data_IF_315416378668
#
_entry.id   IF_315416378668
#
_cell.length_a   1.000
_cell.length_b   1.000
_cell.length_c   1.000
_cell.angle_alpha   90.00
_cell.angle_beta   90.00
_cell.angle_gamma   90.00
#
_symmetry.space_group_name_H-M   'P 1'
#
loop_
_entity.id
_entity.type
_entity.pdbx_description
1 polymer ?
#
# COMPACT_ATOMS: atom_id res chain seq x y z
N UNK A 1 4.51 13.32 -0.89
CA UNK A 1 4.71 14.38 -2.08
C UNK A 1 5.41 12.96 -3.14
N UNK A 2 5.95 11.90 -2.96
CA UNK A 2 6.88 10.87 -3.43
C UNK A 2 5.89 9.79 -3.35
N UNK A 3 5.34 9.76 -2.41
CA UNK A 3 4.56 7.99 -2.19
C UNK A 3 2.89 9.10 -2.59
N UNK A 4 2.08 7.51 -2.51
CA UNK A 4 0.34 7.97 -2.95
C UNK A 4 -0.20 7.00 -2.68
N UNK A 5 -1.57 6.96 -2.44
CA UNK A 5 -2.39 6.04 -1.43
C UNK A 5 -3.22 5.42 -2.97
N UNK A 6 -4.11 4.42 -2.76
CA UNK A 6 -5.41 4.20 -3.97
C UNK A 6 -6.35 5.49 -3.79
N UNK A 7 -6.54 5.98 -2.47
CA UNK A 7 -7.08 7.50 -2.27
C UNK A 7 -6.65 8.56 -1.92
N UNK A 8 -7.35 9.48 -1.54
CA UNK A 8 -6.25 10.89 -1.08
C UNK A 8 -7.45 11.23 -0.43
N UNK A 9 -7.47 12.45 0.59
CA UNK A 9 -8.36 13.76 1.11
C UNK A 9 -7.68 14.99 -0.76
N UNK A 10 -8.86 15.23 -0.57
CA UNK A 10 -8.98 16.69 -1.17
C UNK A 10 -8.83 17.86 0.10
N UNK A 11 -8.86 19.08 -0.59
CA UNK A 11 -8.69 20.28 0.07
C UNK A 11 -9.83 20.66 0.78
N UNK A 12 -11.14 19.89 0.70
CA UNK A 12 -12.40 19.74 1.53
C UNK A 12 -12.32 18.60 2.60
N UNK A 13 -11.30 17.85 2.50
CA UNK A 13 -11.31 16.84 3.75
C UNK A 13 -12.37 15.48 3.07
N UNK A 14 -12.47 15.86 1.87
CA UNK A 14 -13.74 14.78 1.47
C UNK A 14 -12.03 13.42 0.47
N UNK A 15 -12.86 12.34 1.15
CA UNK A 15 -11.83 11.32 0.62
C UNK A 15 -12.27 10.97 -0.87
N UNK A 16 -10.64 10.84 -1.65
CA UNK A 16 -11.58 10.55 -3.08
C UNK A 16 -10.59 10.09 -4.34
N UNK A 17 -10.39 9.71 -4.80
CA UNK A 17 -9.61 8.78 -5.83
C UNK A 17 -8.44 9.37 -6.24
N UNK A 18 -7.13 8.70 -6.46
CA UNK A 18 -6.25 8.57 -6.41
C UNK A 18 -5.50 8.02 -7.45
N UNK A 19 -5.06 6.74 -6.93
CA UNK A 19 -4.17 5.88 -7.62
C UNK A 19 -5.61 4.42 -7.95
N UNK A 20 -6.83 4.54 -7.24
CA UNK A 20 -7.70 3.97 -7.59
C UNK A 20 -8.51 5.04 -8.95
N UNK A 21 -9.65 4.25 -9.39
CA UNK A 21 -10.59 5.07 -10.63
C UNK A 21 -11.84 5.41 -9.80
N UNK A 22 -11.56 5.20 -8.59
CA UNK A 22 -13.69 5.60 -7.83
C UNK A 22 -12.70 5.05 -6.60
N UNK A 23 -13.96 5.58 -5.54
CA UNK A 23 -13.87 5.13 -3.97
C UNK A 23 -14.31 3.42 -4.42
N UNK A 24 -13.86 2.30 -3.59
CA UNK A 24 -14.25 1.31 -3.87
C UNK A 24 -15.62 0.50 -3.56
N UNK A 25 -16.02 -0.57 -4.57
CA UNK A 25 -17.29 -0.92 -4.39
C UNK A 25 -17.52 -1.81 -3.08
N UNK A 26 -18.15 -1.97 -1.96
CA UNK A 26 -18.36 -2.58 -0.45
C UNK A 26 -19.38 -3.31 -0.69
N UNK A 27 -19.43 -5.02 -0.30
CA UNK A 27 -20.43 -5.49 -0.39
C UNK A 27 -21.32 -5.18 1.02
N UNK A 28 -22.37 -6.34 0.85
CA UNK A 28 -23.45 -5.83 1.92
C UNK A 28 -23.33 -6.11 3.01
N UNK A 29 -22.81 -7.20 3.59
CA UNK A 29 -22.00 -7.64 4.48
C UNK A 29 -20.70 -6.34 5.32
N UNK A 30 -20.49 -5.70 4.37
CA UNK A 30 -19.68 -4.84 4.83
C UNK A 30 -17.97 -5.36 4.55
N UNK A 31 -17.52 -6.32 4.02
CA UNK A 31 -16.41 -7.28 4.78
C UNK A 31 -15.52 -7.44 3.35
N UNK A 32 -16.08 -7.21 2.38
CA UNK A 32 -15.27 -7.29 1.04
C UNK A 32 -15.14 -5.76 0.52
N UNK A 33 -14.34 -4.98 -0.01
CA UNK A 33 -13.68 -3.53 -0.44
C UNK A 33 -12.74 -4.21 -1.92
N UNK A 34 -13.92 -3.80 -3.16
CA UNK A 34 -12.84 -3.87 -4.47
C UNK A 34 -12.91 -2.51 -4.67
N UNK A 35 -11.51 -2.41 -5.07
CA UNK A 35 -10.36 -1.30 -5.53
C UNK A 35 -10.69 -1.66 -7.33
N UNK A 36 -10.80 -0.80 -8.01
CA UNK A 36 -10.12 -1.02 -9.68
C UNK A 36 -9.21 0.49 -9.47
N UNK A 37 -7.98 -0.28 -9.91
CA UNK A 37 -6.72 0.84 -10.65
C UNK A 37 -6.74 1.50 -11.87
N UNK A 38 -6.13 2.65 -11.48
CA UNK A 38 -6.00 3.41 -13.06
C UNK A 38 -4.51 2.18 -13.29
N UNK A 39 -4.88 2.51 -15.07
CA UNK A 39 -3.85 1.69 -15.86
C UNK A 39 -2.95 2.91 -16.18
N UNK A 40 -1.57 2.84 -16.74
CA UNK A 40 -0.69 3.41 -17.21
C UNK A 40 0.35 4.34 -16.18
N UNK A 41 -0.02 3.89 -15.11
CA UNK A 41 0.82 4.83 -13.97
C UNK A 41 2.04 3.87 -13.96
N UNK A 42 3.59 4.88 -13.64
CA UNK A 42 4.43 4.81 -13.13
C UNK A 42 5.18 4.95 -12.16
N UNK A 43 5.99 4.34 -11.56
CA UNK A 43 6.92 4.51 -10.22
C UNK A 43 8.03 5.38 -11.00
N UNK A 44 8.66 6.17 -10.01
CA UNK A 44 9.91 7.08 -10.75
C UNK A 44 10.76 6.28 -11.14
N UNK A 45 11.09 5.12 -10.88
CA UNK A 45 12.18 4.15 -11.38
C UNK A 45 11.70 3.68 -12.87
N UNK A 46 10.65 3.90 -13.09
CA UNK A 46 9.95 3.81 -14.37
C UNK A 46 8.85 2.55 -14.93
N UNK A 47 8.83 1.67 -13.46
CA UNK A 47 8.47 0.29 -13.13
C UNK A 47 6.71 0.85 -13.22
N UNK A 48 5.88 -0.40 -13.95
CA UNK A 48 4.45 -0.03 -14.18
C UNK A 48 3.67 -0.29 -12.64
N UNK A 49 2.55 0.58 -12.42
CA UNK A 49 2.19 0.34 -11.01
C UNK A 49 1.23 -0.88 -10.91
N UNK A 50 0.54 -1.40 -10.64
CA UNK A 50 -0.29 -2.85 -10.60
C UNK A 50 -0.51 -3.34 -9.59
N UNK A 51 -1.56 -4.10 -9.18
CA UNK A 51 -2.60 -4.73 -7.88
C UNK A 51 -1.06 -5.47 -6.85
N UNK A 52 -0.39 -5.93 -7.57
CA UNK A 52 0.64 -6.54 -7.24
C UNK A 52 1.69 -5.90 -6.43
N UNK A 53 1.78 -4.26 -6.75
CA UNK A 53 2.19 -3.05 -5.95
C UNK A 53 1.47 -3.06 -4.48
N UNK A 54 0.21 -2.92 -4.15
CA UNK A 54 -0.43 -2.97 -3.09
C UNK A 54 -0.68 -4.27 -2.37
N UNK A 55 -1.13 -5.62 -2.73
CA UNK A 55 -0.97 -6.54 -2.10
C UNK A 55 0.74 -6.81 -1.74
N UNK A 56 1.72 -6.55 -2.20
CA UNK A 56 3.35 -6.43 -1.59
C UNK A 56 3.21 -5.33 -0.16
N UNK A 57 2.64 -4.43 -0.81
CA UNK A 57 2.50 -3.28 0.55
C UNK A 57 1.75 -3.90 1.61
N UNK A 58 0.99 -4.28 1.70
CA UNK A 58 0.12 -4.87 2.52
C UNK A 58 0.50 -6.05 2.99
N UNK A 59 1.10 -7.28 2.45
CA UNK A 59 1.54 -7.75 3.07
C UNK A 59 2.11 -7.91 3.94
N UNK A 60 3.73 -6.69 3.44
CA UNK A 60 4.99 -6.40 4.23
C UNK A 60 4.32 -5.61 5.58
N UNK A 61 3.10 -5.04 6.06
CA UNK A 61 2.64 -4.94 7.54
C UNK A 61 2.04 -6.11 8.12
N UNK A 62 2.04 -6.91 7.19
CA UNK A 62 1.32 -8.12 7.93
C UNK A 62 2.75 -9.43 8.64
N UNK A 63 3.63 -9.02 7.64
CA UNK A 63 4.91 -9.80 8.33
C UNK A 63 5.03 -9.91 9.82
N UNK A 64 5.23 -11.33 10.33
CA UNK A 64 5.68 -11.16 11.75
C UNK A 64 7.13 -10.74 11.98
N UNK A 65 7.68 -10.10 11.28
CA UNK A 65 9.08 -9.44 11.54
C UNK A 65 9.08 -7.78 11.28
N UNK A 66 7.48 -7.30 10.82
CA UNK A 66 7.55 -6.10 10.63
C UNK A 66 7.34 -5.40 11.64
N UNK A 67 8.29 -4.35 12.02
CA UNK A 67 8.42 -3.57 13.45
C UNK A 67 7.90 -1.99 13.40
N UNK A 68 7.23 -1.53 12.48
CA UNK A 68 6.20 -0.05 11.67
C UNK A 68 5.20 0.23 12.38
N UNK A 69 4.67 1.07 12.57
CA UNK A 69 4.04 1.64 13.42
C UNK A 69 2.54 1.53 12.87
N UNK A 70 2.20 0.57 11.54
CA UNK A 70 1.24 0.66 10.62
C UNK A 70 0.45 -0.83 10.69
N UNK A 71 1.04 -1.58 11.58
CA UNK A 71 0.94 -2.95 11.72
C UNK A 71 -0.96 -2.98 11.94
N UNK A 72 -1.62 -1.84 12.75
CA UNK A 72 -2.67 -1.97 12.54
C UNK A 72 -3.57 -1.08 11.38
N UNK A 73 -3.25 -1.20 10.92
CA UNK A 73 -3.36 -1.08 9.35
C UNK A 73 -4.17 -1.85 8.76
N UNK A 74 -3.67 -3.13 9.35
CA UNK A 74 -3.94 -4.25 8.61
C UNK A 74 -4.37 -5.95 9.34
N UNK A 75 -4.37 -5.35 10.54
CA UNK A 75 -4.78 -6.27 12.03
C UNK A 75 -6.25 -7.12 11.50
N UNK A 76 -6.85 -6.07 11.13
CA UNK A 76 -8.82 -6.33 10.84
C UNK A 76 -8.87 -7.57 9.72
N UNK A 77 -7.81 -7.45 8.58
CA UNK A 77 -8.00 -8.03 7.31
C UNK A 77 -8.07 -9.98 7.62
N UNK A 78 -8.64 -10.77 6.96
CA UNK A 78 -8.75 -11.96 7.67
C UNK A 78 -7.77 -12.83 7.05
N UNK A 79 -7.14 -13.68 7.46
CA UNK A 79 -5.96 -13.88 7.69
C UNK A 79 -5.00 -13.58 8.69
N UNK A 80 -4.79 -12.25 8.63
CA UNK A 80 -3.56 -11.57 9.52
C UNK A 80 -2.90 -12.26 10.45
N UNK A 81 -4.03 -13.02 12.06
CA UNK A 81 -3.39 -13.70 12.79
C UNK A 81 -2.53 -15.24 12.40
N UNK A 82 -2.67 -15.59 11.20
CA UNK A 82 -2.66 -16.63 10.54
C UNK A 82 -1.49 -16.42 9.67
N UNK A 83 -1.22 -15.86 8.99
CA UNK A 83 0.19 -14.55 8.40
C UNK A 83 0.96 -14.70 9.46
N UNK A 84 0.80 -13.88 10.20
CA UNK A 84 1.48 -13.07 11.22
C UNK A 84 2.28 -13.87 12.36
N UNK A 85 0.94 -14.74 12.81
CA UNK A 85 1.74 -15.21 14.13
C UNK A 85 1.42 -17.28 13.95
N UNK A 86 1.36 -17.62 12.93
CA UNK A 86 0.89 -18.97 12.84
C UNK A 86 1.78 -19.70 11.67
N UNK A 87 2.59 -19.07 10.83
CA UNK A 87 3.22 -19.46 9.69
C UNK A 87 2.22 -19.84 8.60
N UNK A 88 1.47 -19.31 8.14
CA UNK A 88 0.52 -19.12 6.76
C UNK A 88 1.67 -18.78 5.93
N UNK A 89 1.39 -19.36 4.51
CA UNK A 89 2.28 -19.09 3.15
C UNK A 89 1.99 -18.18 2.85
N UNK A 90 0.58 -17.65 2.59
CA UNK A 90 -0.12 -16.41 2.02
C UNK A 90 -0.58 -15.62 2.99
N UNK A 91 -0.92 -14.33 2.66
CA UNK A 91 -1.91 -13.30 3.36
C UNK A 91 -3.20 -13.37 2.82
N UNK A 92 -4.02 -14.01 3.41
CA UNK A 92 -6.03 -13.89 2.12
C UNK A 92 -6.52 -13.06 2.35
N UNK A 93 -6.36 -12.10 3.36
CA UNK A 93 -6.98 -10.85 3.77
C UNK A 93 -6.80 -9.74 2.51
N UNK A 94 -5.80 -10.07 1.56
CA UNK A 94 -5.86 -8.80 0.39
C UNK A 94 -5.63 -9.80 -1.29
N UNK A 95 -6.31 -9.88 -1.86
CA UNK A 95 -6.69 -10.86 -3.26
C UNK A 95 -6.16 -9.86 -4.75
N UNK A 96 -5.83 -10.13 -5.58
CA UNK A 96 -5.61 -9.53 -6.57
C UNK A 96 -5.69 -10.32 -8.38
N UNK A 97 -7.32 -10.26 -8.47
CA UNK A 97 -7.73 -11.22 -9.24
C UNK A 97 -6.94 -11.18 -10.88
N UNK A 98 -6.55 -9.81 -11.15
CA UNK A 98 -5.99 -9.03 -12.21
C UNK A 98 -5.22 -8.06 -12.25
N UNK A 99 -4.19 -7.50 -12.53
CA UNK A 99 -3.27 -6.44 -12.27
C UNK A 99 -3.93 -5.17 -12.32
N UNK A 100 -5.31 -4.94 -12.06
CA UNK A 100 -5.62 -3.51 -11.76
C UNK A 100 -7.23 -3.72 -10.93
N UNK A 101 -6.97 -4.72 -10.38
CA UNK A 101 -8.30 -5.24 -9.14
C UNK A 101 -7.67 -5.89 -8.16
N UNK A 102 -7.79 -5.18 -6.82
CA UNK A 102 -7.25 -5.11 -5.50
C UNK A 102 -8.69 -5.83 -4.37
N UNK A 103 -8.80 -6.79 -4.23
CA UNK A 103 -9.89 -7.10 -3.15
C UNK A 103 -9.38 -7.20 -1.69
N UNK A 104 -10.23 -6.39 -1.21
CA UNK A 104 -9.74 -6.89 0.82
C UNK A 104 -11.10 -7.52 1.31
N UNK A 105 -10.40 -8.45 2.44
CA UNK A 105 -11.45 -9.06 2.48
C UNK A 105 -10.86 -8.57 3.91
N UNK A 106 -11.89 -8.55 4.99
CA UNK A 106 -12.51 -7.92 6.82
C UNK A 106 -12.99 -8.84 7.20
N UNK A 107 -12.14 -9.47 9.00
CA UNK A 107 -13.00 -9.90 9.71
C UNK A 107 -13.88 -9.56 9.72
N UNK A 108 -14.29 -8.08 10.19
CA UNK A 108 -15.52 -7.82 10.36
C UNK A 108 -15.66 -6.91 9.57
N UNK A 109 -17.78 -5.90 9.47
CA UNK A 109 -17.08 -4.26 9.24
C UNK A 109 -16.54 -3.26 9.66
N UNK A 110 -15.98 -2.34 9.49
CA UNK A 110 -15.04 -1.52 10.16
C UNK A 110 -15.30 -0.24 9.24
N UNK A 111 -16.12 1.00 9.85
CA UNK A 111 -16.31 2.38 9.66
C UNK A 111 -14.89 2.84 8.97
N UNK A 112 -13.88 3.10 9.87
CA UNK A 112 -12.73 3.28 9.08
C UNK A 112 -11.83 2.37 7.98
N UNK A 113 -12.13 1.46 7.50
CA UNK A 113 -11.34 0.76 6.55
C UNK A 113 -10.96 1.38 5.21
N UNK A 114 -12.05 1.92 4.79
CA UNK A 114 -12.07 2.88 3.26
C UNK A 114 -10.95 3.63 3.48
N UNK A 115 -11.02 4.52 5.03
CA UNK A 115 -9.99 5.29 4.89
C UNK A 115 -8.56 4.85 4.84
N UNK A 116 -8.59 3.93 5.67
CA UNK A 116 -7.48 3.07 6.58
C UNK A 116 -6.87 2.41 5.37
N UNK A 117 -7.48 1.82 4.70
CA UNK A 117 -6.88 1.08 3.35
C UNK A 117 -6.49 1.86 2.02
N UNK A 118 -7.74 2.98 1.89
CA UNK A 118 -7.36 3.88 0.73
C UNK A 118 -6.32 4.53 0.68
N UNK A 119 -6.33 5.38 2.18
CA UNK A 119 -4.70 5.97 1.89
C UNK A 119 -4.06 6.05 2.17
N UNK A 120 -3.68 4.42 2.63
CA UNK A 120 -2.03 3.51 2.49
C UNK A 120 -0.83 3.76 1.85
N UNK A 121 -0.02 4.07 1.93
CA UNK A 121 1.10 4.88 0.61
C UNK A 121 1.29 3.49 -0.01
N UNK A 122 1.42 3.43 -1.31
CA UNK A 122 1.61 2.09 -1.62
C UNK A 122 3.15 2.41 -2.68
N UNK A 123 3.65 1.51 -2.08
CA UNK A 123 5.27 0.81 -2.61
C UNK A 123 5.53 -0.04 -3.75
N UNK A 124 6.39 -0.13 -4.70
CA UNK A 124 6.84 -0.75 -5.77
C UNK A 124 7.11 -2.26 -5.19
N UNK A 125 6.52 -2.90 -5.76
CA UNK A 125 6.87 -4.63 -5.22
C UNK A 125 8.61 -5.16 -5.56
N UNK A 126 8.53 -4.77 -6.82
CA UNK A 126 9.86 -5.34 -7.47
C UNK A 126 10.93 -4.19 -6.34
N UNK A 127 10.74 -2.84 -6.49
CA UNK A 127 11.87 -2.08 -5.36
C UNK A 127 11.83 -3.11 -4.15
N UNK A 128 10.94 -2.78 -3.35
CA UNK A 128 10.92 -3.96 -2.43
C UNK A 128 11.22 -5.24 -1.92
N UNK A 129 11.42 -6.02 -3.20
CA UNK A 129 11.82 -7.42 -3.57
C UNK A 129 11.45 -8.34 -2.24
N UNK A 130 9.97 -8.07 -1.74
CA UNK A 130 9.79 -8.47 -0.57
C UNK A 130 10.01 -10.15 0.11
N UNK A 131 10.35 -10.63 1.01
CA UNK A 131 10.65 -12.29 1.08
C UNK A 131 9.42 -12.34 2.72
N UNK A 132 8.93 -13.13 3.53
CA UNK A 132 8.39 -13.51 4.28
C UNK A 132 9.67 -13.68 5.54
N UNK A 133 9.41 -12.99 6.32
CA UNK A 133 10.58 -12.62 7.98
C UNK A 133 11.80 -11.76 7.62
N UNK A 134 11.44 -11.44 6.38
CA UNK A 134 12.87 -10.29 6.17
C UNK A 134 12.85 -8.55 5.72
N UNK A 135 12.03 -8.07 6.63
CA UNK A 135 11.58 -7.06 6.25
C UNK A 135 12.82 -5.75 6.95
N UNK A 136 14.04 -6.57 7.16
CA UNK A 136 14.73 -5.19 7.70
C UNK A 136 15.60 -5.10 6.19
N UNK A 137 15.64 -5.66 5.03
CA UNK A 137 15.93 -5.22 4.38
C UNK A 137 15.08 -4.05 3.17
N UNK A 138 14.02 -3.90 3.69
CA UNK A 138 12.91 -3.23 3.14
C UNK A 138 13.20 -1.71 4.45
N UNK A 139 13.36 -2.04 4.97
CA UNK A 139 13.66 -0.49 6.44
C UNK A 139 15.89 0.46 5.51
N UNK A 140 16.11 -0.54 5.29
CA UNK A 140 17.19 0.04 4.46
C UNK A 140 16.95 1.01 3.30
N UNK A 141 15.99 0.62 2.55
CA UNK A 141 15.18 1.55 1.22
C UNK A 141 14.36 2.48 1.60
N UNK A 142 14.18 2.77 2.88
CA UNK A 142 13.48 4.27 3.08
C UNK A 142 14.50 5.49 2.78
N UNK A 143 15.69 5.60 2.69
CA UNK A 143 16.60 6.47 2.65
C UNK A 143 16.75 6.64 0.44
N UNK A 144 15.85 6.18 0.00
CA UNK A 144 15.36 6.00 -1.38
C UNK A 144 14.61 5.52 -1.74
N UNK A 145 13.51 6.18 -1.48
CA UNK A 145 12.14 6.26 -1.78
C UNK A 145 11.68 5.84 -3.38
N UNK A 146 11.04 4.67 -3.42
CA UNK A 146 10.58 4.82 -5.18
C UNK A 146 9.22 5.17 -4.69
N UNK A 147 8.19 6.19 -5.69
CA UNK A 147 7.15 6.31 -5.51
C UNK A 147 6.27 6.66 -6.92
N UNK A 148 4.89 6.55 -6.64
CA UNK A 148 4.10 6.86 -8.03
C UNK A 148 3.73 9.12 -7.75
N UNK A 149 4.34 9.56 -7.07
CA UNK A 149 3.97 11.03 -6.46
C UNK A 149 4.79 11.92 -7.36
N UNK A 150 4.05 12.92 -6.94
CA UNK A 150 4.87 14.36 -7.85
C UNK A 150 5.98 14.53 -8.23
N UNK A 151 6.80 14.46 -6.78
CA UNK A 151 8.25 14.32 -6.89
C UNK A 151 9.12 13.13 -6.34
N UNK A 152 10.76 13.13 -7.08
CA UNK A 152 11.22 12.18 -6.32
C UNK A 152 12.44 12.76 -5.59
N UNK A 153 13.19 11.60 -4.66
CA UNK A 153 13.79 12.33 -4.10
C UNK A 153 14.92 12.25 -4.64
N UNK A 154 15.92 13.42 -5.00
CA UNK A 154 17.26 13.03 -4.87
C UNK A 154 18.06 13.36 -4.44
N UNK A 155 17.99 14.09 -3.32
CA UNK A 155 19.23 14.08 -2.12
C UNK A 155 18.32 13.55 -0.64
N UNK A 156 18.85 13.15 0.12
CA UNK A 156 18.75 13.12 1.90
C UNK A 156 19.76 13.40 2.35
N UNK A 157 19.78 14.41 3.24
CA UNK A 157 21.22 14.65 4.29
C UNK A 157 20.40 14.90 5.55
N UNK A 158 20.58 13.94 6.49
CA UNK A 158 19.93 14.55 8.11
C UNK A 158 19.95 15.63 8.81
N UNK A 159 20.87 16.68 8.05
CA UNK A 159 21.16 17.68 9.20
C UNK A 159 21.17 18.98 8.00
N UNK A 160 20.66 19.00 7.07
CA UNK A 160 20.47 19.82 5.86
C UNK A 160 19.22 19.54 4.89
N UNK A 161 18.52 18.95 5.20
CA UNK A 161 17.24 18.36 4.64
C UNK A 161 17.10 17.72 3.37
N UNK A 162 16.13 17.47 3.17
CA UNK A 162 15.96 16.98 1.47
C UNK A 162 15.87 17.79 0.40
N UNK A 163 16.13 17.25 -1.04
CA UNK A 163 16.23 18.25 -2.28
C UNK A 163 15.07 16.79 -3.05
N UNK A 164 14.48 17.57 -3.58
CA UNK A 164 13.30 16.66 -3.98
C UNK A 164 12.77 17.59 -5.86
N UNK A 165 12.86 16.21 -7.08
CA UNK A 165 12.50 17.05 -8.01
C UNK A 165 11.26 16.33 -8.88
N UNK A 166 10.87 17.35 -9.83
CA UNK A 166 9.58 16.77 -10.33
C UNK A 166 9.69 15.43 -11.35
N UNK A 167 8.71 14.70 -10.55
CA UNK A 167 8.28 13.47 -11.24
C UNK A 167 7.99 13.42 -12.52
N UNK A 168 8.64 13.39 -14.01
CA UNK A 168 8.21 13.62 -14.98
C UNK A 168 7.46 12.46 -15.83
#
# INVERSE_FOLDING_TARGET
LVYQGLLKYNKKGELVANLAKSLPKISEDGKTMTFKLKKGIKFSDGSKFTSKDVQTTFTVMADPSYTGRFANNVDFLDGYSEYHDANASSFTGIETPDNYTVVFHLDKPRIDAVSTLGTQKICSSEYLNYKKGKTESIEKKNSKPIGTGAYVLKKFEKTSGASLVSNS
#
